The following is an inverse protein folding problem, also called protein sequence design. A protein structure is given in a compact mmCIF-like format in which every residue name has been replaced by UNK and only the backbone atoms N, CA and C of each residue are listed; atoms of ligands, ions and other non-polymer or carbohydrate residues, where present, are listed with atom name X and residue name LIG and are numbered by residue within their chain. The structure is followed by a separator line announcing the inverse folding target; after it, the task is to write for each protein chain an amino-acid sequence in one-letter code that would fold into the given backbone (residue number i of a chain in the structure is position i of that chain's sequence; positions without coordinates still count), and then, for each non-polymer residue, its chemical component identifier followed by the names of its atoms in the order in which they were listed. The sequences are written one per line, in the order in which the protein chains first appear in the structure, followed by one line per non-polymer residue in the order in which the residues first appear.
data_IF_024517472092
#
_entry.id   IF_024517472092
#
_cell.length_a   1.000
_cell.length_b   1.000
_cell.length_c   1.000
_cell.angle_alpha   90.00
_cell.angle_beta   90.00
_cell.angle_gamma   90.00
#
_symmetry.space_group_name_H-M   'P 1'
#
loop_
_entity.id
_entity.type
_entity.pdbx_description
1 polymer ?
#
# COMPACT_ATOMS: atom_id res chain seq x y z
N UNK A 1 -0.07 -26.88 -15.07
CA UNK A 1 -0.04 -26.21 -13.89
C UNK A 1 0.00 -24.95 -13.21
N UNK A 2 -1.20 -23.98 -13.49
CA UNK A 2 -0.84 -22.91 -13.71
C UNK A 2 -0.62 -22.46 -11.65
N UNK A 3 0.64 -21.89 -11.70
CA UNK A 3 0.53 -21.49 -10.57
C UNK A 3 -0.23 -20.32 -10.17
N UNK A 4 -1.42 -19.98 -9.33
CA UNK A 4 -2.35 -19.07 -9.06
C UNK A 4 -1.41 -17.89 -8.71
N UNK A 5 -0.82 -16.99 -9.08
CA UNK A 5 -0.10 -16.04 -8.50
C UNK A 5 -1.09 -15.27 -6.97
N UNK A 6 -0.93 -15.41 -6.00
CA UNK A 6 -1.71 -14.24 -5.55
C UNK A 6 -0.91 -13.46 -4.82
N UNK A 7 -1.14 -11.74 -5.71
CA UNK A 7 -0.37 -11.00 -5.25
C UNK A 7 -0.55 -10.39 -4.15
N UNK A 8 0.40 -10.46 -3.40
CA UNK A 8 -0.24 -9.45 -2.08
C UNK A 8 1.21 -8.08 -2.41
N UNK A 9 0.79 -7.03 -3.07
CA UNK A 9 1.71 -5.54 -2.84
C UNK A 9 1.04 -4.81 -1.49
N UNK A 10 2.12 -4.68 -1.22
CA UNK A 10 2.67 -3.67 -0.01
C UNK A 10 2.81 -2.45 -0.27
N UNK A 11 2.22 -1.58 0.39
CA UNK A 11 2.06 -0.16 -0.09
C UNK A 11 2.92 0.46 1.55
N UNK A 12 4.20 1.36 0.67
CA UNK A 12 5.08 2.04 1.68
C UNK A 12 5.11 3.62 1.93
N UNK A 13 4.01 4.49 2.28
CA UNK A 13 4.45 5.81 2.71
C UNK A 13 5.62 6.18 3.47
N UNK A 14 6.27 7.22 2.78
CA UNK A 14 7.61 7.95 3.85
C UNK A 14 7.70 9.01 3.30
N UNK A 15 8.64 9.27 3.88
CA UNK A 15 8.94 11.18 3.89
C UNK A 15 10.13 11.34 4.11
N UNK A 16 10.86 12.10 3.34
CA UNK A 16 12.08 13.10 2.83
C UNK A 16 12.05 14.22 3.63
N UNK A 17 13.10 14.84 3.74
CA UNK A 17 13.13 16.17 3.67
C UNK A 17 13.75 16.73 2.71
N UNK A 18 13.99 18.54 2.53
CA UNK A 18 14.16 19.04 1.17
C UNK A 18 16.11 18.51 0.95
N UNK A 19 16.25 17.92 1.62
CA UNK A 19 17.73 17.44 0.69
C UNK A 19 17.67 16.05 0.72
N UNK A 20 16.80 15.34 0.73
CA UNK A 20 16.63 14.22 0.08
C UNK A 20 16.53 12.93 1.50
N UNK A 21 16.91 13.16 2.66
CA UNK A 21 17.31 12.43 4.01
C UNK A 21 15.54 12.04 4.23
N UNK A 22 15.59 10.41 4.42
CA UNK A 22 14.24 9.51 4.89
C UNK A 22 14.27 10.48 6.55
N UNK A 23 12.75 10.59 6.86
CA UNK A 23 12.34 11.26 8.20
C UNK A 23 11.61 9.90 8.51
N UNK A 24 12.07 9.21 9.49
CA UNK A 24 11.14 7.97 10.33
C UNK A 24 11.12 8.51 11.37
N UNK A 25 10.12 7.42 11.53
CA UNK A 25 9.66 7.28 13.09
C UNK A 25 9.89 6.41 14.29
N UNK A 26 10.40 6.72 15.64
CA UNK A 26 10.61 5.92 16.22
C UNK A 26 9.29 5.34 16.70
N UNK A 27 9.45 3.77 16.32
CA UNK A 27 8.76 2.61 16.37
C UNK A 27 8.80 2.04 17.78
N UNK A 28 8.05 1.27 18.10
CA UNK A 28 8.13 0.21 19.34
C UNK A 28 9.88 -0.29 19.25
N UNK A 29 10.39 -0.32 20.79
CA UNK A 29 11.75 -0.62 20.53
C UNK A 29 12.65 0.16 20.12
N UNK A 30 12.18 1.74 19.89
CA UNK A 30 13.12 2.05 18.97
C UNK A 30 13.78 1.65 17.74
N UNK A 31 13.26 1.42 17.31
CA UNK A 31 13.07 1.02 15.47
C UNK A 31 11.93 1.67 14.72
N UNK A 32 13.30 2.09 13.85
CA UNK A 32 12.74 3.26 12.68
C UNK A 32 11.44 2.69 11.59
N UNK A 33 10.23 3.43 12.07
CA UNK A 33 9.16 3.38 11.18
C UNK A 33 8.91 3.95 10.11
N UNK A 34 8.18 3.36 8.91
CA UNK A 34 8.28 4.64 7.50
C UNK A 34 6.69 5.24 8.59
N UNK A 35 6.26 6.04 7.46
CA UNK A 35 5.02 7.15 8.24
C UNK A 35 3.81 6.22 7.98
N UNK A 36 3.28 5.28 6.96
CA UNK A 36 2.18 4.52 6.99
C UNK A 36 2.46 3.66 6.13
N UNK A 37 1.73 1.71 6.42
CA UNK A 37 1.60 0.97 5.64
C UNK A 37 0.34 0.76 5.35
N UNK A 38 0.31 -0.03 3.78
CA UNK A 38 -1.33 -0.79 3.85
C UNK A 38 -0.95 -1.80 2.73
N UNK A 39 -1.67 -3.01 3.26
CA UNK A 39 -1.71 -4.43 1.97
C UNK A 39 -3.09 -4.94 1.40
N UNK A 40 -2.75 -5.44 0.97
CA UNK A 40 -3.93 -5.91 0.29
C UNK A 40 -3.59 -7.33 -0.57
N UNK A 41 -3.79 -8.59 -0.17
CA UNK A 41 -4.26 -9.97 -1.07
C UNK A 41 -4.81 -9.31 -2.22
N UNK A 42 -5.03 -9.22 -3.25
CA UNK A 42 -5.46 -9.25 -4.50
C UNK A 42 -6.19 -10.00 -4.55
N UNK A 43 -6.31 -11.62 -4.64
CA UNK A 43 -7.37 -11.87 -4.47
C UNK A 43 -8.76 -11.69 -3.33
N UNK A 44 -8.88 -10.46 -2.55
CA UNK A 44 -9.66 -10.65 -1.12
C UNK A 44 -10.18 -9.03 -1.90
N UNK A 45 -10.01 -8.64 -2.81
CA UNK A 45 -10.08 -7.23 -3.81
C UNK A 45 -11.54 -6.99 -3.84
N UNK A 46 -12.20 -7.99 -3.29
CA UNK A 46 -13.96 -7.71 -3.08
C UNK A 46 -14.68 -6.51 -1.80
N UNK A 47 -14.79 -5.46 -2.49
CA UNK A 47 -15.43 -4.52 -1.80
C UNK A 47 -16.69 -4.81 -1.35
N UNK A 48 -16.95 -4.12 0.44
CA UNK A 48 -18.15 -4.20 0.65
C UNK A 48 -18.71 -2.55 0.37
N UNK A 49 -19.69 -2.11 -0.33
CA UNK A 49 -20.26 -1.36 -0.87
C UNK A 49 -21.02 -0.61 0.13
N UNK A 50 -21.18 -1.51 1.42
CA UNK A 50 -22.17 -0.55 2.45
C UNK A 50 -21.31 -0.01 3.32
N UNK A 51 -20.35 -0.94 3.74
CA UNK A 51 -19.30 -0.27 4.47
C UNK A 51 -18.04 0.21 3.93
N UNK A 52 -18.12 0.52 2.88
CA UNK A 52 -16.67 1.39 2.25
C UNK A 52 -16.87 2.69 2.29
N UNK A 53 -15.86 3.65 2.47
CA UNK A 53 -15.99 4.91 2.24
C UNK A 53 -14.86 5.33 1.25
N UNK A 54 -15.30 6.37 0.44
CA UNK A 54 -14.14 6.53 -0.70
C UNK A 54 -12.59 6.68 -0.24
N UNK A 55 -12.16 6.93 0.86
CA UNK A 55 -11.17 6.80 1.64
C UNK A 55 -10.55 6.19 2.31
N UNK A 56 -11.83 4.84 2.84
CA UNK A 56 -11.36 3.76 3.70
C UNK A 56 -11.79 2.84 2.99
N UNK A 57 -11.69 1.50 1.96
CA UNK A 57 -11.94 0.64 1.39
C UNK A 57 -12.15 -0.80 2.21
N UNK A 58 -13.93 -0.82 2.45
CA UNK A 58 -14.04 -2.25 3.38
C UNK A 58 -13.87 -3.56 2.63
N UNK A 59 -12.91 -4.72 2.73
CA UNK A 59 -13.01 -5.94 1.63
C UNK A 59 -13.51 -6.70 3.01
N UNK A 60 -14.59 -7.80 1.88
CA UNK A 60 -15.28 -8.59 2.57
C UNK A 60 -14.38 -9.99 3.03
N UNK A 61 -13.50 -10.11 2.32
CA UNK A 61 -13.10 -11.63 2.96
C UNK A 61 -13.27 -12.79 2.71
N UNK A 62 -14.74 -12.77 2.35
CA UNK A 62 -15.40 -14.19 2.11
C UNK A 62 -15.31 -15.30 1.36
N UNK A 63 -14.20 -14.61 0.14
CA UNK A 63 -14.54 -15.25 -1.17
C UNK A 63 -12.89 -14.58 -1.77
N UNK A 64 -12.27 -15.88 -2.20
CA UNK A 64 -11.16 -15.76 -2.95
C UNK A 64 -11.12 -15.70 -4.50
N UNK A 65 -11.06 -14.38 -4.84
CA UNK A 65 -11.00 -14.15 -6.36
C UNK A 65 -9.60 -14.15 -7.35
N UNK A 66 -8.88 -15.25 -7.24
CA UNK A 66 -8.02 -15.54 -7.52
C UNK A 66 -7.76 -14.84 -9.41
N UNK A 67 -6.69 -14.07 -9.74
CA UNK A 67 -6.12 -13.74 -11.22
C UNK A 67 -5.95 -14.50 -12.09
N UNK A 68 -6.66 -14.73 -13.18
CA UNK A 68 -6.17 -15.63 -14.20
C UNK A 68 -4.83 -15.17 -15.02
N UNK A 69 -4.49 -15.69 -15.78
CA UNK A 69 -3.06 -15.17 -16.49
C UNK A 69 -3.10 -14.14 -17.90
N UNK A 70 -2.60 -13.03 -17.29
CA UNK A 70 -2.66 -11.78 -18.51
C UNK A 70 -4.16 -10.66 -17.37
N UNK A 71 -5.02 -11.59 -16.68
CA UNK A 71 -5.87 -10.51 -15.97
C UNK A 71 -5.48 -9.28 -15.45
N UNK A 72 -6.24 -7.81 -16.14
CA UNK A 72 -5.43 -7.02 -15.19
C UNK A 72 -7.41 -6.22 -14.43
N UNK A 73 -7.12 -6.14 -13.11
CA UNK A 73 -7.72 -5.97 -11.65
C UNK A 73 -7.50 -4.08 -11.10
N UNK A 74 -8.63 -3.95 -11.04
CA UNK A 74 -8.60 -2.61 -10.99
C UNK A 74 -8.76 -2.79 -8.42
N UNK A 75 -7.88 -2.37 -7.64
CA UNK A 75 -7.81 -2.68 -6.51
C UNK A 75 -7.54 -1.49 -5.57
N UNK A 76 -8.11 -1.51 -4.91
CA UNK A 76 -8.39 -0.37 -3.72
C UNK A 76 -7.32 -0.61 -2.35
N UNK A 77 -6.94 -0.05 -1.96
CA UNK A 77 -6.19 -0.49 -0.80
C UNK A 77 -6.15 0.82 0.25
N UNK A 78 -6.42 0.46 1.45
CA UNK A 78 -6.08 0.85 2.66
C UNK A 78 -4.97 1.32 3.13
N UNK A 79 -4.72 2.49 3.45
CA UNK A 79 -3.02 2.54 3.75
C UNK A 79 -3.44 3.27 5.33
N UNK A 80 -3.32 2.58 6.26
CA UNK A 80 -3.30 2.95 7.65
C UNK A 80 -3.27 4.40 8.12
N UNK A 81 -4.01 4.82 9.08
CA UNK A 81 -4.06 6.58 9.31
C UNK A 81 -3.02 6.95 9.84
N UNK A 82 -1.93 7.48 9.52
CA UNK A 82 -1.31 8.81 10.56
C UNK A 82 -1.05 9.66 11.32
N UNK A 83 -0.67 10.47 11.27
CA UNK A 83 -0.91 11.84 12.18
C UNK A 83 1.07 12.54 11.75
N UNK A 84 1.23 13.24 10.47
CA UNK A 84 2.95 13.49 10.14
C UNK A 84 2.31 14.66 9.83
N UNK A 85 3.38 15.70 10.13
CA UNK A 85 3.87 16.84 9.37
C UNK A 85 4.78 17.23 8.12
N UNK A 86 4.16 17.52 6.96
CA UNK A 86 5.38 17.66 5.53
C UNK A 86 5.27 18.81 5.77
N UNK A 87 6.66 19.33 5.88
CA UNK A 87 7.06 21.34 5.81
C UNK A 87 6.95 21.52 4.19
N UNK A 88 7.24 22.58 3.95
CA UNK A 88 7.10 23.17 2.72
C UNK A 88 8.67 22.48 2.26
N UNK A 89 8.70 21.66 1.55
CA UNK A 89 10.15 21.26 0.46
C UNK A 89 10.34 19.93 0.83
N UNK A 90 9.59 19.23 1.97
CA UNK A 90 9.25 17.82 1.75
C UNK A 90 8.90 17.33 0.49
N UNK A 91 9.30 16.04 0.64
CA UNK A 91 8.44 14.78 -0.08
C UNK A 91 7.92 13.32 0.31
N UNK A 92 6.77 13.18 -0.25
CA UNK A 92 5.83 12.15 -0.08
C UNK A 92 6.41 11.23 -1.06
N UNK A 93 6.51 9.67 -0.84
CA UNK A 93 7.35 8.69 -1.32
C UNK A 93 6.28 7.61 -1.70
N UNK A 94 5.26 7.06 -2.16
CA UNK A 94 4.73 5.40 -2.43
C UNK A 94 5.62 4.73 -2.63
N UNK A 95 6.08 3.81 -1.96
CA UNK A 95 6.48 2.73 -2.64
C UNK A 95 5.60 1.55 -2.59
N UNK A 96 5.69 1.04 -3.34
CA UNK A 96 4.93 -0.31 -3.99
C UNK A 96 5.79 -1.76 -4.20
N UNK A 97 5.48 -2.80 -3.34
CA UNK A 97 6.84 -3.88 -2.85
C UNK A 97 6.09 -5.01 -2.82
N UNK A 98 6.16 -5.99 -3.52
CA UNK A 98 6.37 -7.12 -2.56
C UNK A 98 6.36 -7.68 -1.44
N UNK A 99 6.60 -7.05 -0.43
CA UNK A 99 7.68 -7.71 0.67
C UNK A 99 7.35 -6.39 1.34
N UNK A 100 7.33 -6.44 3.09
CA UNK A 100 8.20 -5.02 3.70
C UNK A 100 9.33 -4.79 3.74
N UNK A 101 9.71 -3.82 3.17
CA UNK A 101 11.09 -3.08 2.74
C UNK A 101 11.70 -2.51 3.69
N UNK A 102 10.90 -2.11 4.90
CA UNK A 102 11.51 -1.33 6.26
C UNK A 102 11.43 -1.77 7.23
N UNK A 103 12.14 -1.36 8.09
CA UNK A 103 12.16 -1.90 9.46
C UNK A 103 12.41 -3.57 9.92
N UNK A 104 12.77 -3.82 11.22
CA UNK A 104 13.46 -5.15 11.50
C UNK A 104 12.43 -6.36 11.09
N UNK A 105 12.67 -7.22 10.78
CA UNK A 105 12.46 -8.30 10.03
C UNK A 105 11.48 -9.31 10.45
N UNK A 106 10.71 -8.79 11.50
CA UNK A 106 9.48 -9.67 12.85
C UNK A 106 8.47 -9.90 12.01
N UNK A 107 8.12 -9.46 10.96
CA UNK A 107 6.78 -9.02 10.29
C UNK A 107 7.32 -8.73 8.58
N UNK A 108 7.11 -9.98 8.19
CA UNK A 108 7.41 -10.39 6.34
C UNK A 108 6.40 -10.57 6.22
N UNK A 109 5.56 -9.86 5.35
CA UNK A 109 4.23 -10.91 4.80
C UNK A 109 4.81 -11.28 3.72
N UNK A 110 5.81 -11.64 3.27
CA UNK A 110 6.20 -12.65 2.53
C UNK A 110 6.12 -14.04 2.71
N UNK A 111 5.50 -14.75 1.28
CA UNK A 111 5.43 -16.21 1.31
C UNK A 111 5.78 -16.46 -0.14
N UNK A 112 6.79 -17.56 0.16
CA UNK A 112 7.30 -18.11 -1.21
C UNK A 112 6.60 -18.50 -1.74
N UNK A 113 5.91 -19.57 -1.25
CA UNK A 113 5.38 -19.95 -1.71
C UNK A 113 3.69 -19.44 -2.33
N UNK A 114 3.42 -18.30 -2.37
CA UNK A 114 2.32 -17.47 -2.87
C UNK A 114 2.26 -16.42 -3.59
N UNK A 115 3.48 -15.92 -3.03
CA UNK A 115 4.18 -14.61 -3.63
C UNK A 115 5.05 -14.89 -4.62
N UNK A 116 5.07 -15.91 -5.64
CA UNK A 116 5.81 -16.46 -6.52
C UNK A 116 5.53 -15.22 -8.13
N UNK A 117 5.97 -14.81 -8.75
CA UNK A 117 5.87 -14.19 -9.94
C UNK A 117 5.77 -12.70 -10.19
N UNK A 118 6.21 -12.01 -11.40
CA UNK A 118 5.81 -10.29 -11.13
C UNK A 118 4.85 -10.42 -11.61
N UNK A 119 4.14 -8.73 -10.85
CA UNK A 119 3.12 -7.83 -10.71
C UNK A 119 3.39 -6.92 -11.66
N UNK A 120 2.46 -6.17 -12.44
CA UNK A 120 2.51 -5.04 -12.95
C UNK A 120 1.44 -4.48 -12.87
N UNK A 121 1.97 -2.90 -12.55
CA UNK A 121 1.39 -2.38 -11.75
C UNK A 121 1.31 -0.86 -13.04
N UNK A 122 -0.22 -0.73 -13.35
CA UNK A 122 -0.55 0.45 -14.55
C UNK A 122 -0.67 1.45 -13.93
N UNK A 123 -0.27 2.54 -15.14
CA UNK A 123 -0.46 4.23 -14.47
C UNK A 123 -0.58 4.49 -15.93
N UNK A 124 -1.27 5.82 -16.07
CA UNK A 124 -2.18 6.62 -17.26
C UNK A 124 -2.91 6.13 -18.22
N UNK A 125 -3.66 6.90 -18.76
CA UNK A 125 -4.50 6.53 -19.80
C UNK A 125 -5.58 6.17 -19.23
N UNK A 126 -6.60 4.58 -19.42
CA UNK A 126 -7.02 4.42 -19.18
C UNK A 126 -7.47 3.77 -17.80
N UNK A 127 -5.80 3.96 -17.29
CA UNK A 127 -5.67 2.83 -16.23
C UNK A 127 -4.86 3.27 -15.28
N UNK A 128 -5.60 4.43 -14.72
CA UNK A 128 -5.03 5.71 -13.75
C UNK A 128 -4.62 4.66 -11.96
N UNK A 129 -3.14 4.79 -12.08
CA UNK A 129 -3.23 4.76 -10.03
C UNK A 129 -2.99 6.11 -9.54
N UNK A 130 -3.51 6.11 -7.94
CA UNK A 130 -3.45 7.47 -7.26
C UNK A 130 -3.50 6.98 -5.95
N UNK A 131 -2.89 8.24 -5.28
CA UNK A 131 -2.94 8.04 -4.16
C UNK A 131 -3.64 8.96 -3.50
N UNK A 132 -4.79 8.84 -2.78
CA UNK A 132 -5.74 9.74 -2.00
C UNK A 132 -5.31 10.31 -0.77
N UNK A 133 -4.97 11.26 -0.95
CA UNK A 133 -4.42 11.75 0.64
C UNK A 133 -5.36 13.23 1.23
N UNK A 134 -5.70 12.68 2.45
CA UNK A 134 -6.46 13.71 3.26
C UNK A 134 -5.53 15.06 3.42
N UNK A 135 -6.12 16.25 3.06
CA UNK A 135 -5.47 17.23 3.00
C UNK A 135 -5.98 18.12 3.74
N UNK A 136 -5.72 18.87 4.97
CA UNK A 136 -6.19 20.10 5.57
C UNK A 136 -5.94 21.27 5.58
N UNK A 137 -7.05 21.80 4.71
CA UNK A 137 -6.48 23.26 4.82
C UNK A 137 -5.98 24.25 5.26
N UNK A 138 -5.24 25.19 5.25
CA UNK A 138 -4.85 25.98 6.01
C UNK A 138 -5.83 26.91 6.47
N UNK A 139 -6.05 27.47 8.28
CA UNK A 139 -7.16 28.08 8.58
C UNK A 139 -6.54 29.96 7.88
N UNK A 140 -7.93 30.36 7.20
CA UNK A 140 -8.00 31.60 6.55
C UNK A 140 -7.51 32.39 7.98
#
# INVERSE_FOLDING_TARGET
TGVQTCALPIFTLRHFDADGNEIMETGQQGTPVPVAKGWLRVSHRELDPELSLPYRPYHKHKRRLFLKPGEIVQVQVEIWPTSMVFKKGHRLRLDVQPRDGVGSQSYMHYHADYNTGTNTIYSGGNKESYLLLPVIPAKR
#
